data_IF_316582765492
#
_entry.id   IF_316582765492
#
_cell.length_a   1.000
_cell.length_b   1.000
_cell.length_c   1.000
_cell.angle_alpha   90.00
_cell.angle_beta   90.00
_cell.angle_gamma   90.00
#
_symmetry.space_group_name_H-M   'P 1'
#
loop_
_entity.id
_entity.type
_entity.pdbx_description
1 polymer ?
#
# COMPACT_ATOMS: atom_id res chain seq x y z
N UNK A 1 -16.39 16.06 -26.26
CA UNK A 1 -15.98 15.16 -25.55
C UNK A 1 -16.91 15.39 -24.33
N UNK A 2 -17.80 14.97 -24.03
CA UNK A 2 -18.51 15.13 -23.11
C UNK A 2 -18.83 14.23 -21.74
N UNK A 3 -18.03 14.58 -20.65
CA UNK A 3 -17.74 13.28 -19.68
C UNK A 3 -19.64 13.12 -19.34
N UNK A 4 -20.09 11.57 -19.18
CA UNK A 4 -21.02 11.29 -18.33
C UNK A 4 -20.95 10.90 -16.82
N UNK A 5 -21.80 11.63 -16.59
CA UNK A 5 -22.10 11.53 -15.20
C UNK A 5 -21.92 10.01 -14.61
N UNK A 6 -21.06 9.10 -14.06
CA UNK A 6 -21.18 7.76 -13.77
C UNK A 6 -21.98 7.24 -12.42
N UNK A 7 -21.80 7.94 -11.36
CA UNK A 7 -22.51 7.92 -10.19
C UNK A 7 -22.54 9.43 -9.32
N UNK A 8 -23.57 9.18 -7.98
CA UNK A 8 -23.19 10.51 -7.52
C UNK A 8 -22.58 10.08 -6.61
N UNK A 9 -21.85 11.38 -5.62
CA UNK A 9 -20.72 11.55 -4.68
C UNK A 9 -20.87 10.68 -3.39
N UNK A 10 -20.35 9.71 -3.09
CA UNK A 10 -20.02 9.13 -1.80
C UNK A 10 -20.52 10.03 -0.87
N UNK A 11 -20.03 11.43 -0.76
CA UNK A 11 -20.77 12.18 0.54
C UNK A 11 -22.27 12.25 0.76
N UNK A 12 -23.32 11.55 -0.62
CA UNK A 12 -24.24 11.08 -0.50
C UNK A 12 -24.92 10.47 0.67
N UNK A 13 -24.21 9.07 0.67
CA UNK A 13 -24.31 8.14 1.15
C UNK A 13 -23.81 8.01 2.32
N UNK A 14 -22.57 9.01 2.70
CA UNK A 14 -21.55 8.72 4.25
C UNK A 14 -22.47 10.10 4.75
N UNK A 15 -22.80 10.26 6.10
CA UNK A 15 -23.05 11.08 7.30
C UNK A 15 -22.20 11.59 7.44
N UNK A 16 -21.07 11.06 7.91
CA UNK A 16 -19.72 12.00 8.56
C UNK A 16 -18.88 11.76 7.54
N UNK A 17 -18.34 12.05 6.16
CA UNK A 17 -17.16 11.32 4.98
C UNK A 17 -16.13 12.57 5.80
N UNK A 18 -14.27 11.43 5.42
CA UNK A 18 -13.46 11.56 5.45
C UNK A 18 -13.05 12.12 4.50
N UNK A 19 -12.25 13.36 4.71
CA UNK A 19 -11.43 14.26 3.67
C UNK A 19 -10.66 13.11 3.60
N UNK A 20 -10.05 11.99 3.51
CA UNK A 20 -9.12 11.33 3.00
C UNK A 20 -10.09 9.85 2.67
N UNK A 21 -9.66 8.98 2.11
CA UNK A 21 -10.63 7.56 1.69
C UNK A 21 -8.74 7.30 1.09
N UNK A 22 -8.84 5.91 1.30
CA UNK A 22 -8.27 4.55 0.80
C UNK A 22 -9.16 3.88 -0.21
N UNK A 23 -8.89 4.00 -1.63
CA UNK A 23 -9.97 3.20 -2.32
C UNK A 23 -8.97 1.79 -2.82
N UNK A 24 -9.72 0.69 -2.66
CA UNK A 24 -9.47 -0.52 -3.29
C UNK A 24 -10.79 -1.12 -4.68
N UNK A 25 -10.25 -2.11 -5.43
CA UNK A 25 -10.98 -2.89 -5.80
C UNK A 25 -11.19 -3.63 -5.73
N UNK A 26 -12.31 -4.45 -5.57
CA UNK A 26 -12.93 -5.86 -5.44
C UNK A 26 -13.82 -6.60 -5.55
N UNK A 27 -13.86 -7.83 -6.69
CA UNK A 27 -15.46 -8.06 -7.17
C UNK A 27 -16.23 -7.43 -7.78
N UNK A 28 -15.51 -6.37 -8.92
CA UNK A 28 -16.49 -5.46 -9.24
C UNK A 28 -17.35 -4.34 -8.87
N UNK A 29 -16.53 -4.14 -7.21
CA UNK A 29 -16.91 -2.95 -6.24
C UNK A 29 -15.63 -2.27 -6.52
N UNK A 30 -15.93 -0.83 -6.24
CA UNK A 30 -14.75 0.46 -5.74
C UNK A 30 -15.03 0.26 -4.23
N UNK A 31 -14.57 -0.01 -3.42
CA UNK A 31 -14.43 0.44 -2.11
C UNK A 31 -13.52 1.43 -1.60
N UNK A 32 -14.61 2.45 -0.68
CA UNK A 32 -13.76 3.76 -0.13
C UNK A 32 -14.23 3.35 0.98
N UNK A 33 -12.42 3.55 2.14
CA UNK A 33 -12.61 3.49 3.87
C UNK A 33 -12.01 4.55 4.22
N UNK A 34 -12.65 5.36 4.86
CA UNK A 34 -12.22 6.66 5.52
C UNK A 34 -10.94 6.57 6.05
N UNK A 35 -10.55 7.50 6.15
CA UNK A 35 -9.32 7.47 7.28
C UNK A 35 -8.80 8.94 8.23
N UNK A 36 -9.25 8.59 9.25
CA UNK A 36 -8.67 9.92 10.49
C UNK A 36 -7.18 9.46 10.54
N UNK A 37 -6.95 11.07 11.17
CA UNK A 37 -6.04 11.76 11.34
C UNK A 37 -5.75 10.59 12.68
N UNK A 38 -4.60 10.18 12.82
CA UNK A 38 -3.94 9.73 14.14
C UNK A 38 -2.67 10.26 14.73
N UNK A 39 -2.54 10.80 15.73
CA UNK A 39 -1.90 11.56 16.10
C UNK A 39 -0.19 10.68 17.02
N UNK A 40 0.57 10.60 16.30
CA UNK A 40 1.96 9.86 17.60
C UNK A 40 3.16 11.09 17.93
N UNK A 41 2.54 11.80 18.77
CA UNK A 41 3.32 12.94 19.46
C UNK A 41 4.76 12.51 20.30
N UNK A 42 4.73 11.07 20.43
CA UNK A 42 6.27 10.51 20.80
C UNK A 42 7.21 10.85 19.78
N UNK A 43 6.60 10.79 18.45
CA UNK A 43 7.56 10.74 17.36
C UNK A 43 7.26 12.41 16.70
N UNK A 44 6.95 13.05 17.24
CA UNK A 44 6.32 14.49 16.47
C UNK A 44 5.99 14.02 15.05
N UNK A 45 4.73 13.13 14.90
CA UNK A 45 4.35 12.74 13.52
C UNK A 45 2.85 12.64 13.62
N UNK A 46 2.07 12.46 12.53
CA UNK A 46 0.67 11.92 12.73
C UNK A 46 0.38 11.44 11.07
N UNK A 47 -1.13 11.05 10.86
CA UNK A 47 -0.97 10.43 9.28
C UNK A 47 -2.72 10.43 9.42
N UNK A 48 -3.46 10.13 8.12
CA UNK A 48 -4.40 9.47 8.65
C UNK A 48 -4.65 8.09 7.89
N UNK A 49 -5.42 7.38 8.58
CA UNK A 49 -5.41 6.09 9.03
C UNK A 49 -6.74 5.10 9.18
N UNK A 50 -6.94 4.09 8.59
CA UNK A 50 -8.73 3.26 8.87
C UNK A 50 -8.30 2.30 9.99
N UNK A 51 -7.46 1.86 10.59
CA UNK A 51 -7.51 1.40 11.35
C UNK A 51 -7.59 2.21 12.70
N UNK A 52 -7.92 3.49 12.73
CA UNK A 52 -8.73 3.91 13.96
C UNK A 52 -9.90 3.96 13.99
N UNK A 53 -10.51 3.01 13.15
CA UNK A 53 -12.23 2.87 13.41
C UNK A 53 -12.93 4.01 12.39
N UNK A 54 -13.66 3.79 10.89
CA UNK A 54 -14.12 4.72 10.13
C UNK A 54 -15.55 4.09 9.33
N UNK A 55 -16.01 4.30 8.58
CA UNK A 55 -16.26 3.79 7.61
C UNK A 55 -15.76 2.73 6.34
N UNK A 56 -16.56 1.87 5.87
CA UNK A 56 -16.20 1.20 4.28
C UNK A 56 -17.41 1.63 4.06
N UNK A 57 -17.47 1.95 2.60
CA UNK A 57 -18.65 1.75 1.45
C UNK A 57 -17.97 1.45 0.32
N UNK A 58 -18.85 0.32 -0.38
CA UNK A 58 -18.84 0.04 -1.94
C UNK A 58 -19.36 0.76 -2.79
N UNK A 59 -19.24 1.19 -3.84
CA UNK A 59 -19.56 1.38 -5.63
C UNK A 59 -19.53 -0.02 -6.06
N UNK A 60 -20.69 -0.15 -6.13
CA UNK A 60 -21.21 -1.40 -7.33
C UNK A 60 -21.29 -0.79 -8.49
N UNK A 61 -20.18 -1.24 -9.55
CA UNK A 61 -19.96 -0.79 -11.02
C UNK A 61 -21.51 -1.08 -11.90
N UNK A 62 -21.75 -2.34 -11.45
CA UNK A 62 -22.38 -3.02 -12.49
C UNK A 62 -24.34 -1.94 -12.49
N UNK A 63 -24.28 -1.84 -11.25
CA UNK A 63 -25.56 -0.61 -10.90
C UNK A 63 -25.29 0.65 -11.04
N UNK A 64 -24.21 1.10 -10.47
CA UNK A 64 -23.86 2.51 -10.81
C UNK A 64 -23.88 3.36 -9.39
N UNK A 65 -24.01 2.61 -8.20
CA UNK A 65 -24.73 2.75 -6.98
C UNK A 65 -24.02 2.22 -5.48
N UNK A 66 -23.90 3.86 -4.93
CA UNK A 66 -23.24 3.43 -3.37
C UNK A 66 -24.39 2.05 -2.99
N UNK A 67 -23.86 1.09 -2.19
CA UNK A 67 -24.40 0.43 -1.14
C UNK A 67 -23.90 1.44 0.09
N UNK A 68 -24.44 0.87 1.06
CA UNK A 68 -25.29 1.21 2.35
C UNK A 68 -23.49 1.19 3.42
N UNK A 69 -22.98 2.35 3.81
CA UNK A 69 -21.88 2.71 4.16
C UNK A 69 -21.97 1.65 6.19
N UNK A 70 -20.64 1.12 6.17
CA UNK A 70 -20.47 -0.05 7.28
C UNK A 70 -19.74 0.53 8.42
N UNK A 71 -19.78 1.16 9.04
CA UNK A 71 -19.35 1.57 10.47
C UNK A 71 -18.56 -0.18 10.96
N UNK A 72 -17.15 0.07 11.71
CA UNK A 72 -16.29 -0.37 12.18
C UNK A 72 -14.90 0.20 12.87
N UNK A 73 -15.21 -0.05 14.66
CA UNK A 73 -14.36 -0.10 15.63
C UNK A 73 -12.83 -0.04 15.19
N UNK A 74 -12.32 0.97 16.04
CA UNK A 74 -10.40 0.55 15.82
C UNK A 74 -10.07 -0.65 16.05
N UNK A 75 -8.79 -0.80 14.78
CA UNK A 75 -8.55 -2.04 14.88
C UNK A 75 -7.42 -1.77 16.33
N UNK A 76 -6.77 -1.55 16.37
CA UNK A 76 -6.06 -0.71 17.31
C UNK A 76 -6.20 0.76 17.60
N UNK A 77 -5.45 0.95 19.55
CA UNK A 77 -5.30 1.85 19.49
C UNK A 77 -3.60 2.60 20.05
N UNK A 78 -2.98 1.27 19.70
CA UNK A 78 -1.37 1.85 19.73
C UNK A 78 -1.05 3.13 19.11
N UNK A 79 -0.30 3.60 19.42
CA UNK A 79 0.39 5.24 19.41
C UNK A 79 1.74 4.40 17.69
N UNK A 80 2.35 3.26 17.90
CA UNK A 80 3.42 3.39 17.04
C UNK A 80 2.91 2.37 16.14
N UNK A 81 1.96 2.59 15.45
CA UNK A 81 1.60 2.00 14.05
C UNK A 81 0.91 2.61 12.90
N UNK A 82 1.45 1.65 11.79
CA UNK A 82 0.77 2.47 10.32
C UNK A 82 0.24 1.18 9.99
N UNK A 83 -0.65 1.34 8.77
CA UNK A 83 -1.16 -0.01 8.25
C UNK A 83 -0.83 0.46 6.23
N UNK A 84 -1.05 -0.48 5.59
CA UNK A 84 -1.04 -0.89 4.26
C UNK A 84 -2.16 -1.63 4.25
N UNK A 85 -2.97 -0.82 3.09
CA UNK A 85 -4.41 -1.66 2.84
C UNK A 85 -3.99 -1.90 1.34
N UNK A 86 -4.21 -3.21 0.78
CA UNK A 86 -4.63 -3.97 -0.50
C UNK A 86 -5.20 -4.77 -0.52
N UNK A 87 -5.84 -5.66 -2.10
CA UNK A 87 -6.03 -7.01 -2.33
C UNK A 87 -5.83 -7.55 -2.45
N UNK A 88 -5.88 -8.70 -1.40
CA UNK A 88 -5.02 -10.26 -1.18
C UNK A 88 -6.49 -11.19 -0.98
N UNK A 89 -6.35 -12.30 -1.63
CA UNK A 89 -7.09 -13.52 -1.40
C UNK A 89 -8.27 -13.30 -1.56
N UNK A 90 -8.32 -12.16 -2.86
CA UNK A 90 -10.11 -11.62 -3.10
C UNK A 90 -10.35 -11.32 -2.38
N UNK A 91 -9.95 -10.56 -1.27
CA UNK A 91 -11.03 -9.44 -0.16
C UNK A 91 -9.81 -8.44 -0.07
N UNK A 92 -10.73 -7.43 0.67
CA UNK A 92 -9.40 -6.36 1.15
C UNK A 92 -9.10 -6.61 2.40
N UNK A 93 -7.05 -6.08 2.48
CA UNK A 93 -6.47 -6.48 3.93
C UNK A 93 -6.03 -5.25 4.05
N UNK A 94 -6.07 -5.37 5.58
CA UNK A 94 -5.21 -4.04 6.47
C UNK A 94 -3.70 -5.17 6.65
N UNK A 95 -2.94 -4.44 6.57
CA UNK A 95 -1.44 -5.33 7.71
C UNK A 95 -0.92 -3.92 8.34
N UNK A 96 -1.16 -4.00 9.07
CA UNK A 96 -0.24 -3.43 10.49
C UNK A 96 1.16 -3.67 10.88
N UNK A 97 2.14 -2.42 11.20
CA UNK A 97 3.04 -2.45 10.73
C UNK A 97 3.73 -1.38 11.94
N UNK A 98 4.75 -1.26 12.41
CA UNK A 98 5.32 -0.85 13.47
C UNK A 98 5.87 0.79 12.38
N UNK A 99 5.45 1.99 13.10
CA UNK A 99 5.89 3.43 12.58
C UNK A 99 7.11 3.57 12.33
N UNK A 100 7.62 3.62 13.45
CA UNK A 100 9.20 4.14 13.74
C UNK A 100 9.96 2.83 14.91
N UNK A 101 11.34 3.28 14.80
CA UNK A 101 12.43 2.66 15.62
C UNK A 101 12.42 1.14 15.28
N UNK A 102 11.62 0.39 13.80
CA UNK A 102 12.06 -0.61 13.29
C UNK A 102 11.28 -1.29 12.69
N UNK A 103 11.10 -2.17 11.85
CA UNK A 103 10.53 -2.61 11.29
C UNK A 103 9.78 -4.22 11.66
N UNK A 104 8.51 -3.77 11.67
CA UNK A 104 7.90 -5.22 12.42
C UNK A 104 6.29 -5.22 11.80
N UNK A 105 5.92 -6.47 11.05
CA UNK A 105 5.08 -6.78 10.14
C UNK A 105 3.74 -7.40 11.39
N UNK A 106 3.15 -7.06 12.20
CA UNK A 106 2.44 -7.72 13.27
C UNK A 106 0.97 -8.41 13.20
N UNK A 107 0.72 -7.34 12.02
CA UNK A 107 -1.20 -7.65 12.49
C UNK A 107 -1.69 -7.89 10.97
N UNK A 108 -2.69 -9.44 10.56
CA UNK A 108 -2.94 -8.82 9.25
C UNK A 108 -4.40 -9.02 9.22
N UNK A 109 -5.53 -8.22 9.19
CA UNK A 109 -6.71 -8.39 9.09
C UNK A 109 -7.63 -7.95 8.20
N UNK A 110 -8.91 -9.11 7.42
CA UNK A 110 -9.54 -9.22 6.57
C UNK A 110 -10.51 -8.48 6.79
N UNK A 111 -11.09 -7.55 5.53
CA UNK A 111 -12.56 -7.04 5.77
C UNK A 111 -13.71 -7.77 5.26
N UNK A 112 -14.51 -8.63 6.34
CA UNK A 112 -15.95 -9.13 6.32
C UNK A 112 -17.00 -8.17 5.34
N UNK A 113 -17.16 -7.03 5.07
CA UNK A 113 -18.08 -6.50 4.43
C UNK A 113 -18.43 -5.65 5.31
N UNK A 114 -18.07 -5.37 6.62
CA UNK A 114 -18.73 -4.95 7.51
C UNK A 114 -17.95 -4.57 8.76
N UNK A 115 -17.40 -5.56 9.14
CA UNK A 115 -15.74 -4.89 9.77
C UNK A 115 -14.32 -6.06 9.76
N UNK A 116 -13.19 -5.43 10.36
CA UNK A 116 -11.97 -6.19 10.19
C UNK A 116 -11.97 -7.30 11.04
N UNK A 117 -12.01 -8.41 10.37
CA UNK A 117 -11.27 -9.75 11.46
C UNK A 117 -9.40 -10.20 11.43
N UNK A 118 -8.95 -10.44 12.53
CA UNK A 118 -7.80 -10.94 12.69
C UNK A 118 -7.41 -12.24 11.63
N UNK A 119 -6.64 -12.24 10.52
CA UNK A 119 -5.89 -13.43 10.19
C UNK A 119 -4.66 -13.94 10.44
N UNK A 120 -4.62 -14.88 11.19
CA UNK A 120 -3.11 -15.51 11.31
C UNK A 120 -2.06 -14.92 10.49
N UNK A 121 -0.99 -14.64 10.73
CA UNK A 121 -0.12 -14.03 10.75
C UNK A 121 1.46 -14.50 10.37
N UNK A 122 2.12 -15.13 10.05
CA UNK A 122 3.42 -15.42 10.30
C UNK A 122 4.79 -14.57 9.51
N UNK A 123 5.00 -13.84 10.23
CA UNK A 123 6.46 -12.52 9.75
C UNK A 123 7.54 -13.04 9.56
N UNK A 124 8.59 -12.66 9.19
CA UNK A 124 10.10 -12.56 9.50
C UNK A 124 10.56 -12.04 10.69
N UNK A 125 11.24 -12.37 11.12
CA UNK A 125 12.09 -11.41 12.83
C UNK A 125 11.93 -10.16 12.73
N UNK A 126 11.45 -9.26 13.67
CA UNK A 126 11.39 -7.37 13.60
C UNK A 126 13.04 -7.20 13.35
N UNK A 127 12.87 -6.20 12.28
CA UNK A 127 14.54 -5.64 12.00
C UNK A 127 14.83 -4.34 12.93
N UNK A 128 15.09 -4.02 14.10
CA UNK A 128 15.70 -3.29 14.47
C UNK A 128 16.31 -1.65 13.79
N UNK A 129 15.18 -0.80 14.57
CA UNK A 129 16.53 0.15 13.10
C UNK A 129 17.88 1.07 14.30
N UNK A 130 18.45 1.62 13.91
CA UNK A 130 19.76 2.29 14.62
C UNK A 130 19.34 3.68 15.16
N UNK A 131 18.48 4.14 14.95
CA UNK A 131 17.34 5.31 15.58
C UNK A 131 16.19 4.70 16.08
N UNK A 132 15.42 5.20 17.45
CA UNK A 132 14.39 4.75 17.80
C UNK A 132 13.60 5.83 16.54
N UNK A 133 13.46 6.97 16.25
CA UNK A 133 13.10 7.66 15.59
C UNK A 133 12.71 7.45 13.57
N UNK A 134 13.71 6.26 13.52
CA UNK A 134 14.06 5.89 12.01
C UNK A 134 12.08 5.57 11.87
N UNK A 135 11.89 6.38 10.48
CA UNK A 135 10.35 5.58 10.19
C UNK A 135 10.38 4.59 9.31
N UNK A 136 9.57 3.85 9.30
CA UNK A 136 9.14 3.00 8.19
C UNK A 136 7.80 3.37 7.71
N UNK A 137 8.35 2.71 6.14
CA UNK A 137 7.43 3.47 5.06
C UNK A 137 6.81 1.83 4.47
N UNK A 138 5.87 1.56 4.16
CA UNK A 138 5.67 0.82 3.54
C UNK A 138 4.66 1.03 2.35
N UNK A 139 4.79 0.22 0.92
CA UNK A 139 4.41 -0.17 -0.27
C UNK A 139 3.88 -1.54 -0.48
N UNK A 140 2.45 -1.98 -1.07
CA UNK A 140 2.04 -2.94 -1.24
C UNK A 140 1.91 -3.67 -2.76
N UNK A 141 2.41 -4.29 -3.23
CA UNK A 141 2.17 -4.13 -4.72
C UNK A 141 2.23 -5.30 -5.11
N UNK A 142 0.84 -5.71 -6.34
CA UNK A 142 0.37 -6.64 -6.30
C UNK A 142 0.88 -7.64 -7.15
N UNK A 143 1.13 -8.52 -6.59
CA UNK A 143 1.83 -9.87 -7.19
C UNK A 143 1.27 -10.58 -8.82
N UNK A 144 2.37 -11.47 -8.85
CA UNK A 144 1.56 -12.19 -10.42
C UNK A 144 0.22 -12.93 -10.02
N UNK A 145 -1.05 -13.35 -8.92
CA UNK A 145 -1.69 -13.98 -8.23
C UNK A 145 -2.63 -13.39 -7.61
N UNK A 146 -3.58 -13.46 -7.05
CA UNK A 146 -4.71 -12.90 -5.60
C UNK A 146 -4.00 -13.41 -4.84
N UNK A 147 -3.25 -14.30 -4.84
CA UNK A 147 -2.25 -14.94 -3.46
C UNK A 147 -1.28 -14.65 -3.24
N UNK A 148 -0.70 -13.43 -3.77
CA UNK A 148 0.46 -13.14 -3.82
C UNK A 148 0.99 -11.43 -3.37
N UNK A 149 1.86 -10.60 -2.80
CA UNK A 149 1.67 -9.36 -2.31
C UNK A 149 3.02 -8.89 -2.55
N UNK A 150 3.58 -8.27 -2.86
CA UNK A 150 4.91 -7.93 -2.39
C UNK A 150 4.93 -6.49 -1.63
N UNK A 151 5.47 -6.31 -0.25
CA UNK A 151 5.44 -5.48 0.41
C UNK A 151 7.39 -4.59 0.44
N UNK A 152 7.35 -3.53 -0.10
CA UNK A 152 8.47 -2.88 -0.62
C UNK A 152 8.58 -2.16 1.24
N UNK A 153 8.99 -1.94 2.35
CA UNK A 153 9.43 -1.08 3.08
C UNK A 153 10.51 0.21 2.70
N UNK A 154 10.51 0.48 3.22
CA UNK A 154 11.38 1.70 3.24
C UNK A 154 11.72 2.27 5.02
N UNK A 155 13.13 2.03 5.58
CA UNK A 155 13.52 2.16 6.88
C UNK A 155 14.92 2.47 6.81
N UNK A 156 15.57 3.90 7.02
CA UNK A 156 16.68 4.36 6.82
C UNK A 156 17.53 3.97 5.82
N UNK A 157 16.56 4.82 5.08
CA UNK A 157 17.08 4.31 3.26
C UNK A 157 17.46 3.07 2.52
N UNK A 158 17.39 2.13 3.83
CA UNK A 158 17.18 0.57 3.21
C UNK A 158 15.75 0.43 2.44
N UNK A 159 15.92 0.10 1.38
CA UNK A 159 14.80 -0.60 0.67
C UNK A 159 14.60 -2.05 1.08
N UNK A 160 13.45 -2.60 1.31
CA UNK A 160 13.50 -4.22 1.73
C UNK A 160 12.45 -4.75 0.88
N UNK A 161 12.37 -5.67 0.09
CA UNK A 161 11.07 -6.67 -0.40
C UNK A 161 11.12 -7.98 0.17
N UNK A 162 9.44 -7.82 1.28
CA UNK A 162 9.18 -9.30 2.00
C UNK A 162 7.42 -9.73 0.39
N UNK A 163 7.79 -10.91 0.72
CA UNK A 163 6.22 -11.37 -0.17
C UNK A 163 5.17 -11.90 1.03
N UNK A 164 4.10 -11.45 0.93
CA UNK A 164 3.17 -11.98 1.39
C UNK A 164 2.62 -13.26 0.54
N UNK A 165 2.38 -14.03 1.21
CA UNK A 165 1.79 -15.47 0.56
C UNK A 165 0.15 -16.15 1.72
N UNK A 166 -0.55 -16.90 0.91
CA UNK A 166 -1.98 -17.21 1.51
C UNK A 166 -0.93 -18.76 1.82
N UNK A 167 -1.62 -19.22 3.07
CA UNK A 167 -0.67 -20.32 4.02
C UNK A 167 -1.62 -20.71 4.98
N UNK A 168 -2.75 -21.66 4.10
CA UNK A 168 -3.88 -22.48 5.06
C UNK A 168 -4.89 -21.30 5.16
N UNK A 169 -5.33 -21.48 6.43
CA UNK A 169 -6.42 -20.71 6.52
C UNK A 169 -5.70 -18.88 6.80
N UNK A 170 -4.36 -18.74 6.77
CA UNK A 170 -3.66 -17.41 7.61
C UNK A 170 -2.95 -17.24 5.87
N UNK A 171 -2.11 -16.41 6.72
CA UNK A 171 -0.38 -15.36 5.50
C UNK A 171 0.62 -16.05 5.88
N UNK A 172 1.73 -16.14 5.37
CA UNK A 172 3.32 -15.74 5.88
C UNK A 172 3.68 -14.64 4.86
N UNK A 173 4.39 -13.91 5.35
CA UNK A 173 5.69 -12.64 5.16
C UNK A 173 6.87 -13.07 5.24
N UNK A 174 7.60 -13.17 3.98
CA UNK A 174 8.54 -13.92 3.90
C UNK A 174 9.67 -12.49 3.10
N UNK A 175 10.92 -12.38 3.98
CA UNK A 175 11.65 -11.34 3.28
C UNK A 175 12.25 -12.07 2.63
N UNK A 176 12.40 -11.37 1.24
CA UNK A 176 13.63 -11.70 0.04
C UNK A 176 14.52 -11.49 -0.23
N UNK A 177 14.81 -9.62 -0.50
CA UNK A 177 15.96 -9.38 -0.40
C UNK A 177 15.85 -8.32 0.02
N UNK A 178 17.00 -7.37 -0.09
CA UNK A 178 16.93 -5.91 -0.09
C UNK A 178 17.55 -5.07 -1.29
N UNK A 179 17.31 -4.44 -1.71
CA UNK A 179 17.65 -3.60 -2.89
C UNK A 179 18.68 -2.81 -2.51
N UNK A 180 19.51 -3.18 -2.76
CA UNK A 180 21.26 -1.89 -2.52
C UNK A 180 21.03 -1.32 -3.33
N UNK A 181 21.43 -0.29 -2.31
CA UNK A 181 21.14 1.42 -2.72
C UNK A 181 22.54 1.85 -3.29
N UNK A 182 22.68 2.57 -4.76
CA UNK A 182 23.92 3.06 -5.16
C UNK A 182 23.26 4.56 -5.24
N UNK A 183 24.64 5.27 -5.62
CA UNK A 183 24.90 6.50 -5.40
C UNK A 183 23.59 7.25 -5.63
N UNK A 184 22.81 6.89 -6.84
CA UNK A 184 21.44 7.27 -7.36
C UNK A 184 20.28 7.23 -6.76
N UNK A 185 20.23 5.97 -5.27
CA UNK A 185 19.20 5.60 -4.76
C UNK A 185 19.52 5.51 -3.34
N UNK A 186 20.36 6.19 -2.97
CA UNK A 186 21.09 6.29 -1.68
C UNK A 186 20.04 6.63 -0.22
N UNK A 187 18.93 7.69 -0.84
CA UNK A 187 17.87 7.96 -0.21
C UNK A 187 16.74 8.05 -0.75
N UNK A 188 16.61 6.86 -1.52
CA UNK A 188 15.34 6.39 -2.06
C UNK A 188 14.11 6.26 -1.23
N UNK A 189 12.88 5.81 -1.11
CA UNK A 189 11.91 5.68 -0.73
C UNK A 189 10.87 5.45 -1.30
N UNK A 190 10.46 4.27 -1.60
CA UNK A 190 8.96 3.50 -2.47
C UNK A 190 8.25 4.19 -2.42
N UNK A 191 7.10 4.64 -3.20
CA UNK A 191 5.90 5.37 -3.50
C UNK A 191 4.97 4.44 -3.88
N UNK A 192 5.45 3.70 -5.34
CA UNK A 192 4.52 2.54 -5.54
C UNK A 192 5.05 1.44 -6.05
N UNK A 193 4.66 -0.05 -6.42
CA UNK A 193 5.07 -1.09 -7.21
C UNK A 193 4.34 -1.77 -7.83
N UNK A 194 4.67 -2.50 -8.92
CA UNK A 194 3.70 -3.14 -9.83
C UNK A 194 4.78 -4.44 -10.26
N UNK A 195 4.17 -5.85 -10.18
CA UNK A 195 4.78 -6.56 -10.71
C UNK A 195 4.44 -6.77 -12.62
N UNK A 196 5.96 -6.83 -13.02
CA UNK A 196 5.34 -6.70 -14.69
C UNK A 196 6.20 -8.01 -15.13
N UNK A 197 6.30 -8.81 -16.00
CA UNK A 197 6.84 -10.04 -16.44
C UNK A 197 8.26 -10.52 -15.83
N UNK A 198 7.61 -10.95 -14.58
CA UNK A 198 8.44 -11.51 -13.81
C UNK A 198 9.63 -10.39 -12.66
N UNK A 199 8.97 -9.26 -13.03
CA UNK A 199 9.93 -8.32 -11.95
C UNK A 199 9.34 -7.33 -11.48
N UNK A 200 9.29 -7.10 -10.44
CA UNK A 200 8.85 -6.00 -9.49
C UNK A 200 9.38 -4.89 -9.74
N UNK A 201 8.51 -3.46 -10.56
CA UNK A 201 9.08 -2.50 -10.89
C UNK A 201 8.21 -1.80 -9.46
N UNK A 202 9.34 -0.88 -9.09
CA UNK A 202 9.28 0.02 -7.77
C UNK A 202 9.37 1.49 -8.23
N UNK A 203 8.48 2.25 -8.52
CA UNK A 203 8.51 3.73 -8.47
C UNK A 203 8.93 4.24 -6.99
N UNK A 204 9.73 5.66 -6.79
CA UNK A 204 9.86 5.75 -6.09
C UNK A 204 10.16 7.50 -5.31
N UNK A 205 10.72 7.98 -4.52
CA UNK A 205 11.32 9.56 -4.71
C UNK A 205 12.09 9.34 -4.02
N UNK A 206 13.33 10.78 -4.04
CA UNK A 206 14.35 11.29 -3.17
C UNK A 206 14.12 11.91 -1.97
N UNK A 207 14.95 12.04 -0.74
CA UNK A 207 14.72 12.20 0.16
C UNK A 207 15.94 13.36 0.11
N UNK A 208 15.88 14.53 0.49
CA UNK A 208 16.67 16.03 0.58
C UNK A 208 16.25 16.49 1.45
N UNK A 209 15.98 18.10 1.11
CA UNK A 209 15.87 19.22 2.18
C UNK A 209 13.95 19.17 1.57
N UNK A 210 13.42 18.31 1.29
CA UNK A 210 12.03 17.61 0.89
C UNK A 210 12.35 16.67 -0.12
N UNK A 211 10.90 16.01 -0.27
CA UNK A 211 10.23 14.57 -1.19
C UNK A 211 10.38 15.53 -2.68
N UNK A 212 11.31 14.90 -3.71
CA UNK A 212 10.96 14.83 -4.86
C UNK A 212 10.75 13.35 -5.48
N UNK A 213 9.45 13.30 -6.14
CA UNK A 213 9.47 12.10 -6.91
C UNK A 213 10.76 11.95 -7.86
N UNK A 214 11.05 10.67 -8.36
CA UNK A 214 11.55 10.49 -9.48
C UNK A 214 11.26 10.09 -10.89
N UNK A 215 11.05 11.01 -11.59
CA UNK A 215 10.52 10.87 -12.99
C UNK A 215 10.79 10.07 -13.98
N UNK A 216 12.22 10.36 -13.71
CA UNK A 216 13.13 9.50 -15.19
C UNK A 216 13.35 8.53 -15.15
N UNK A 217 12.84 7.66 -13.69
CA UNK A 217 13.62 5.92 -13.60
C UNK A 217 12.86 5.63 -12.98
N UNK A 218 13.22 4.09 -12.65
CA UNK A 218 12.29 2.78 -11.80
C UNK A 218 13.45 2.07 -11.12
N UNK A 219 13.27 1.93 -9.98
CA UNK A 219 14.14 0.48 -9.76
C UNK A 219 13.19 -1.45 -10.43
N UNK A 220 13.75 -1.40 -11.30
CA UNK A 220 13.28 -2.67 -11.00
C UNK A 220 14.09 -4.08 -10.75
N UNK A 221 13.57 -4.94 -9.96
CA UNK A 221 14.11 -6.47 -9.77
C UNK A 221 13.66 -7.46 -10.33
N UNK A 222 14.12 -8.14 -10.58
CA UNK A 222 13.95 -9.74 -10.77
C UNK A 222 14.05 -10.48 -9.67
N UNK A 223 12.53 -10.86 -9.49
CA UNK A 223 12.28 -12.01 -8.43
C UNK A 223 13.05 -13.13 -8.10
N UNK A 224 13.41 -13.90 -9.02
CA UNK A 224 13.91 -15.12 -8.89
C UNK A 224 15.46 -14.81 -8.63
N UNK A 225 16.10 -13.79 -9.37
CA UNK A 225 17.32 -13.72 -9.03
C UNK A 225 18.01 -12.89 -8.46
N UNK A 226 16.66 -12.11 -7.35
CA UNK A 226 17.42 -10.91 -6.18
C UNK A 226 18.08 -10.30 -6.71
N UNK A 227 17.79 -9.73 -8.22
CA UNK A 227 18.79 -8.68 -8.27
C UNK A 227 18.10 -7.57 -8.60
N UNK A 228 18.48 -5.99 -8.46
CA UNK A 228 17.64 -4.84 -8.60
C UNK A 228 18.57 -3.96 -9.67
N UNK A 229 18.21 -3.36 -10.52
CA UNK A 229 18.88 -1.92 -11.78
C UNK A 229 17.81 -1.03 -11.50
N UNK A 230 18.34 -0.05 -11.67
CA UNK A 230 17.78 1.37 -12.02
C UNK A 230 17.60 1.47 -13.95
N UNK A 231 16.45 1.67 -14.05
CA UNK A 231 15.95 1.84 -15.36
C UNK A 231 15.54 3.14 -15.83
N UNK A 232 15.99 3.80 -17.07
CA UNK A 232 15.61 4.79 -17.25
C UNK A 232 14.14 5.37 -18.12
N UNK A 233 13.26 5.89 -17.72
CA UNK A 233 12.31 5.55 -18.35
C UNK A 233 12.50 6.69 -19.26
N UNK A 234 12.26 6.35 -21.00
CA UNK A 234 12.65 7.16 -22.00
C UNK A 234 11.51 7.69 -22.21
N UNK A 235 11.54 9.14 -22.70
CA UNK A 235 10.05 9.71 -23.05
C UNK A 235 9.93 8.71 -24.74
N UNK A 236 8.69 8.12 -24.89
CA UNK A 236 8.16 7.08 -25.99
C UNK A 236 8.75 9.00 -26.95
N UNK A 237 8.99 8.33 -28.23
CA UNK A 237 8.97 9.40 -29.51
C UNK A 237 7.50 9.43 -29.28
N UNK A 238 6.77 10.37 -29.45
CA UNK A 238 5.37 10.46 -29.29
C UNK A 238 4.78 10.20 -30.50
N UNK A 239 4.57 9.15 -30.81
CA UNK A 239 3.86 7.88 -31.95
C UNK A 239 3.17 6.87 -31.18
N UNK A 240 2.34 7.31 -30.21
CA UNK A 240 1.23 6.38 -30.10
C UNK A 240 -0.05 7.09 -30.93
N UNK A 241 0.78 6.86 -32.67
CA UNK A 241 -0.55 6.79 -33.65
C UNK A 241 -1.51 6.09 -32.90
N UNK A 242 -2.56 6.29 -32.27
CA UNK A 242 -3.98 5.72 -32.35
C UNK A 242 -4.48 5.52 -33.52
N UNK A 243 -3.62 5.38 -34.68
CA UNK A 243 -4.48 5.08 -36.03
C UNK A 243 -4.91 3.84 -36.18
N UNK A 244 -6.54 3.77 -35.84
CA UNK A 244 -7.68 2.71 -36.41
C UNK A 244 -8.34 3.18 -37.08
N UNK A 245 -8.56 3.47 -38.05
CA UNK A 245 -9.64 3.27 -39.35
C UNK A 245 -10.78 3.64 -39.02
#
# INVERSE_FOLDING_TARGET
MAFEKVGDSYKSAVAEPCDYNRALFVNDKIWLFGQKFVSQPTFNWGHHVAFAGTYGIAFNTANNKWEEPHTFSAVTNEENRSEAMFVFNGAVHMLLFTAFGGLAMSELHEWTGSSFKSVNLKSFAPIAASDKSARVTLVAAEGPDDKTIYLISTMEHQMRVARLTASGDGATIDHLFDITADQRTSLAQATSGVVSGGRLLVSYGMHGCGFRWEKGSIIACDIEKKTCETLEVSPANSECDCGVS
#
